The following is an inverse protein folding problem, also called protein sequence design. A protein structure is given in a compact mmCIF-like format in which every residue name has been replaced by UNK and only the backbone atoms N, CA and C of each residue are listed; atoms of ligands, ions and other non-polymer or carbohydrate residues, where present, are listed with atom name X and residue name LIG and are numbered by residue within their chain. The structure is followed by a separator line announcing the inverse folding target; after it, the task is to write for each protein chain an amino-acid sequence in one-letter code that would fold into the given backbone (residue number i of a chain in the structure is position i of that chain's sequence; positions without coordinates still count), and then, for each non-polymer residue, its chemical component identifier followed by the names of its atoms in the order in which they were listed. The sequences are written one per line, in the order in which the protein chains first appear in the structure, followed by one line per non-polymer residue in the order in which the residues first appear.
data_IF_034708922016
#
_entry.id   IF_034708922016
#
_cell.length_a   1.000
_cell.length_b   1.000
_cell.length_c   1.000
_cell.angle_alpha   90.00
_cell.angle_beta   90.00
_cell.angle_gamma   90.00
#
_symmetry.space_group_name_H-M   'P 1'
#
loop_
_entity.id
_entity.type
_entity.pdbx_description
1 polymer ?
#
# COMPACT_ATOMS: atom_id res chain seq x y z
N UNK A 1 -11.43 38.40 -31.95
CA UNK A 1 -12.37 37.08 -31.48
C UNK A 1 -12.40 36.21 -31.56
N UNK A 2 -11.93 35.54 -32.14
CA UNK A 2 -11.33 34.00 -31.83
C UNK A 2 -10.36 33.30 -30.64
N UNK A 3 -9.74 34.62 -30.45
CA UNK A 3 -8.18 34.24 -29.78
C UNK A 3 -9.28 34.49 -28.02
N UNK A 4 -10.10 34.87 -27.75
CA UNK A 4 -10.51 35.75 -26.34
C UNK A 4 -11.61 34.98 -26.23
N UNK A 5 -12.31 33.70 -26.74
CA UNK A 5 -13.13 32.33 -26.62
C UNK A 5 -12.60 31.11 -26.06
N UNK A 6 -10.84 30.97 -26.51
CA UNK A 6 -10.63 30.36 -25.95
C UNK A 6 -9.69 30.70 -24.77
N UNK A 7 -9.27 31.42 -24.48
CA UNK A 7 -8.73 32.33 -23.03
C UNK A 7 -9.63 32.45 -21.95
N UNK A 8 -10.74 32.48 -21.91
CA UNK A 8 -11.76 32.82 -21.52
C UNK A 8 -12.45 31.06 -20.55
N UNK A 9 -12.49 30.04 -21.67
CA UNK A 9 -12.62 28.59 -21.45
C UNK A 9 -11.39 28.25 -20.43
N UNK A 10 -9.93 28.38 -20.93
CA UNK A 10 -9.26 28.20 -19.84
C UNK A 10 -9.10 28.68 -18.43
N UNK A 11 -9.69 29.72 -18.83
CA UNK A 11 -9.72 30.78 -17.49
C UNK A 11 -11.10 30.23 -16.44
N UNK A 12 -12.32 29.99 -16.96
CA UNK A 12 -12.81 29.36 -16.29
C UNK A 12 -12.42 28.00 -15.61
N UNK A 13 -11.72 26.80 -16.47
CA UNK A 13 -11.12 25.89 -16.24
C UNK A 13 -10.07 26.04 -15.22
N UNK A 14 -9.45 27.11 -14.91
CA UNK A 14 -8.38 27.20 -13.80
C UNK A 14 -9.33 27.87 -13.01
N UNK A 15 -10.13 28.47 -12.76
CA UNK A 15 -11.30 29.04 -11.82
C UNK A 15 -11.88 27.81 -10.78
N UNK A 16 -12.14 27.08 -11.72
CA UNK A 16 -12.59 26.11 -11.20
C UNK A 16 -12.08 25.33 -10.16
N UNK A 17 -11.08 24.79 -10.73
CA UNK A 17 -10.02 24.00 -10.24
C UNK A 17 -9.34 24.48 -8.52
N UNK A 18 -9.56 26.42 -8.86
CA UNK A 18 -9.54 27.08 -7.24
C UNK A 18 -10.54 26.93 -6.59
N UNK A 19 -11.25 27.14 -7.36
CA UNK A 19 -13.05 26.89 -6.14
C UNK A 19 -12.62 25.40 -5.11
N UNK A 20 -12.29 24.52 -6.00
CA UNK A 20 -11.92 23.30 -6.07
C UNK A 20 -11.24 22.59 -4.88
N UNK A 21 -10.11 23.39 -5.16
CA UNK A 21 -9.40 23.74 -3.99
C UNK A 21 -9.27 24.05 -2.91
N UNK A 22 -10.10 25.26 -3.01
CA UNK A 22 -10.47 25.96 -1.45
C UNK A 22 -11.45 25.34 -0.71
N UNK A 23 -12.46 24.52 -1.35
CA UNK A 23 -13.19 23.46 -1.17
C UNK A 23 -12.86 22.69 -0.24
N UNK A 24 -12.18 21.87 -0.75
CA UNK A 24 -11.10 20.67 -0.32
C UNK A 24 -10.34 21.05 0.57
N UNK A 25 -9.75 22.11 0.48
CA UNK A 25 -8.95 22.56 1.37
C UNK A 25 -9.89 22.90 3.17
N UNK A 26 -10.70 23.38 2.93
CA UNK A 26 -11.98 23.60 3.81
C UNK A 26 -12.57 22.29 4.15
N UNK A 27 -12.99 21.41 3.83
CA UNK A 27 -13.54 20.32 4.32
C UNK A 27 -12.49 19.80 4.78
N UNK A 28 -11.02 19.25 4.47
CA UNK A 28 -9.49 18.77 4.82
C UNK A 28 -9.70 19.13 5.97
N UNK A 29 -9.70 20.53 6.77
CA UNK A 29 -9.36 20.70 7.64
C UNK A 29 -10.56 20.48 9.08
N UNK A 30 -11.30 20.30 8.44
CA UNK A 30 -12.67 20.28 9.12
C UNK A 30 -12.37 18.38 9.53
N UNK A 31 -12.54 17.94 9.19
CA UNK A 31 -12.12 16.05 8.46
C UNK A 31 -10.67 15.88 9.76
N UNK A 32 -9.63 16.62 9.34
CA UNK A 32 -8.23 16.49 10.36
C UNK A 32 -8.88 17.06 12.00
N UNK A 33 -9.40 18.33 12.04
CA UNK A 33 -10.03 17.92 13.16
C UNK A 33 -10.47 17.24 14.04
N UNK A 34 -11.90 16.68 13.47
CA UNK A 34 -12.84 15.78 13.39
C UNK A 34 -12.00 14.42 13.73
N UNK A 35 -11.13 13.84 13.32
CA UNK A 35 -10.08 13.09 13.62
C UNK A 35 -9.22 12.72 14.28
N UNK A 36 -9.03 14.00 14.72
CA UNK A 36 -8.13 13.93 16.15
C UNK A 36 -6.78 14.74 16.00
N UNK A 37 -6.27 14.65 14.76
CA UNK A 37 -5.16 15.84 14.30
C UNK A 37 -4.86 17.02 14.15
N UNK A 38 -3.80 17.52 14.29
CA UNK A 38 -3.71 18.98 14.64
C UNK A 38 -4.22 19.91 13.30
N UNK A 39 -5.22 20.73 13.02
CA UNK A 39 -5.30 21.10 12.38
C UNK A 39 -4.22 22.07 11.49
N UNK A 40 -3.26 22.86 12.41
CA UNK A 40 -2.07 23.65 12.58
C UNK A 40 -1.31 22.77 11.09
N UNK A 41 -1.37 21.62 10.82
CA UNK A 41 -0.73 20.34 10.24
C UNK A 41 -0.62 20.96 8.86
N UNK A 42 -1.87 21.05 8.46
CA UNK A 42 -1.79 21.04 6.73
C UNK A 42 -1.55 22.89 6.63
N UNK A 43 -1.28 23.83 7.32
CA UNK A 43 -0.94 24.83 6.60
C UNK A 43 0.54 24.36 6.64
N UNK A 44 1.50 24.08 7.52
CA UNK A 44 2.66 23.84 8.07
C UNK A 44 3.32 22.80 6.83
N UNK A 45 2.08 21.47 6.34
CA UNK A 45 2.72 20.91 5.42
C UNK A 45 2.80 21.98 4.13
N UNK A 46 1.52 23.17 3.40
CA UNK A 46 1.86 23.57 1.78
C UNK A 46 2.76 24.82 2.77
N UNK A 47 3.35 25.03 3.55
CA UNK A 47 4.44 25.89 3.69
C UNK A 47 5.65 24.86 2.81
N UNK A 48 6.26 23.95 3.92
CA UNK A 48 6.70 22.84 3.12
C UNK A 48 6.79 22.55 2.01
N UNK A 49 5.74 22.58 1.37
CA UNK A 49 5.69 22.05 0.27
C UNK A 49 6.00 23.20 -1.00
N UNK A 50 5.13 24.45 -0.64
CA UNK A 50 5.64 25.74 -1.35
C UNK A 50 7.58 25.93 -1.30
N UNK A 51 7.88 25.46 -0.21
CA UNK A 51 9.31 25.97 0.08
C UNK A 51 10.24 24.53 -0.71
N UNK A 52 9.72 23.45 -1.05
CA UNK A 52 10.25 22.38 -1.33
C UNK A 52 10.41 22.46 -2.92
N UNK A 53 9.26 23.17 -3.59
CA UNK A 53 8.46 23.56 -4.67
C UNK A 53 9.59 24.32 -5.30
N UNK A 54 10.01 25.90 -4.66
CA UNK A 54 11.14 26.84 -5.40
C UNK A 54 12.24 26.31 -5.04
N UNK A 55 12.58 25.12 -4.15
CA UNK A 55 13.98 24.36 -4.31
C UNK A 55 14.31 23.65 -5.60
N UNK A 56 13.26 22.69 -5.89
CA UNK A 56 13.12 21.76 -6.56
C UNK A 56 12.62 21.45 -7.84
N UNK A 57 12.68 23.12 -8.58
CA UNK A 57 11.49 23.22 -9.67
C UNK A 57 11.38 22.85 -10.77
N UNK A 58 12.73 21.83 -11.30
CA UNK A 58 12.71 20.51 -12.33
C UNK A 58 12.58 19.19 -11.86
N UNK A 59 11.87 18.93 -10.26
CA UNK A 59 11.29 17.90 -9.83
C UNK A 59 9.94 18.03 -8.99
N UNK A 60 8.99 18.82 -9.54
CA UNK A 60 7.57 19.42 -9.06
C UNK A 60 6.83 17.61 -8.92
N UNK A 61 6.38 17.26 -7.77
CA UNK A 61 5.70 16.03 -7.94
C UNK A 61 4.16 16.51 -8.56
N UNK A 62 4.20 15.35 -9.58
CA UNK A 62 2.73 15.81 -10.79
C UNK A 62 1.62 15.88 -9.76
N UNK A 63 1.17 15.62 -8.54
CA UNK A 63 0.12 16.28 -7.63
C UNK A 63 0.26 17.89 -7.62
N UNK A 64 1.55 18.70 -7.31
CA UNK A 64 1.42 19.70 -7.16
C UNK A 64 1.25 20.68 -8.94
N UNK A 65 1.30 19.58 -9.80
CA UNK A 65 0.80 20.33 -11.00
C UNK A 65 -0.78 20.34 -11.47
N UNK A 66 -1.32 19.35 -10.47
CA UNK A 66 -2.62 19.45 -10.62
C UNK A 66 -3.42 20.48 -9.36
N UNK A 67 -2.73 20.06 -8.36
CA UNK A 67 -2.92 20.86 -7.04
C UNK A 67 -1.77 22.25 -6.79
N UNK A 68 -1.83 23.22 -7.13
CA UNK A 68 -1.01 24.40 -6.61
C UNK A 68 -1.33 24.62 -5.30
N UNK A 69 -0.12 24.60 -4.57
CA UNK A 69 -0.49 25.62 -3.36
C UNK A 69 0.06 26.69 -3.38
N UNK A 70 -0.53 27.56 -3.05
CA UNK A 70 -0.38 28.91 -3.41
C UNK A 70 0.03 29.85 -1.81
N UNK A 71 0.42 30.70 -2.30
CA UNK A 71 0.37 31.62 -0.85
C UNK A 71 -0.94 31.63 0.13
N UNK A 72 -1.76 32.36 -1.00
CA UNK A 72 -3.21 32.69 -0.22
C UNK A 72 -3.53 31.42 -0.14
N UNK A 73 -3.59 29.96 -0.26
CA UNK A 73 -4.19 28.83 0.46
C UNK A 73 -3.68 28.63 1.67
N UNK A 74 -2.24 28.58 1.69
CA UNK A 74 -1.36 28.99 3.02
C UNK A 74 -2.28 29.54 4.47
N UNK A 75 -2.17 31.16 3.26
CA UNK A 75 -3.03 31.77 4.39
C UNK A 75 -4.34 31.32 4.87
N UNK A 76 -5.45 31.22 4.17
CA UNK A 76 -6.69 30.52 4.16
C UNK A 76 -6.50 29.43 5.16
N UNK A 77 -5.91 28.49 4.68
CA UNK A 77 -5.77 27.56 5.69
C UNK A 77 -5.58 27.54 7.13
N UNK A 78 -4.22 29.03 7.00
CA UNK A 78 -3.83 28.75 8.43
C UNK A 78 -5.14 29.88 9.45
N UNK A 79 -5.86 30.83 8.87
CA UNK A 79 -7.15 31.44 9.09
C UNK A 79 -8.19 30.44 9.62
N UNK A 80 -8.67 29.00 8.82
CA UNK A 80 -9.14 28.17 9.96
C UNK A 80 -8.55 27.54 10.92
N UNK A 81 -7.47 27.19 10.63
CA UNK A 81 -6.82 26.14 11.57
C UNK A 81 -6.96 26.97 13.13
N UNK A 82 -6.68 28.28 13.05
CA UNK A 82 -6.74 29.30 14.02
C UNK A 82 -8.33 28.99 14.96
N UNK A 83 -9.19 28.70 14.36
CA UNK A 83 -10.55 28.46 14.92
C UNK A 83 -10.37 27.53 15.66
N UNK A 84 -9.72 26.72 15.50
CA UNK A 84 -9.45 25.52 16.40
C UNK A 84 -8.81 25.00 17.69
N UNK A 85 -9.06 24.85 18.81
CA UNK A 85 -8.37 24.52 19.76
C UNK A 85 -7.11 24.38 19.64
N UNK A 86 -5.87 24.70 19.95
CA UNK A 86 -4.69 23.64 19.93
C UNK A 86 -4.38 22.18 20.39
N UNK A 87 -4.62 21.44 19.76
CA UNK A 87 -4.36 19.91 20.49
C UNK A 87 -2.77 19.51 20.20
N UNK A 88 -1.42 19.11 21.06
CA UNK A 88 -0.78 18.25 20.97
C UNK A 88 -1.11 16.76 20.61
N UNK A 89 -1.37 16.34 19.69
CA UNK A 89 -1.96 15.00 19.27
C UNK A 89 -0.31 13.99 19.32
N UNK A 90 -0.26 12.99 19.64
CA UNK A 90 0.94 12.21 19.97
C UNK A 90 0.72 11.77 18.19
N UNK A 91 2.04 11.18 17.68
CA UNK A 91 2.02 10.63 15.88
C UNK A 91 1.94 9.33 16.93
N UNK A 92 1.32 8.25 16.46
CA UNK A 92 1.08 7.15 16.13
C UNK A 92 2.84 6.30 16.23
N UNK A 93 3.38 5.28 16.38
CA UNK A 93 4.28 4.58 15.95
C UNK A 93 4.37 4.02 14.90
N UNK A 94 3.04 3.72 14.65
CA UNK A 94 3.09 2.69 12.91
C UNK A 94 3.35 4.04 11.98
N UNK A 95 2.96 5.26 12.22
CA UNK A 95 3.06 6.48 11.50
C UNK A 95 4.78 6.63 11.00
N UNK A 96 5.51 6.45 12.36
CA UNK A 96 7.24 6.56 12.14
C UNK A 96 7.59 5.34 11.51
N UNK A 97 7.37 4.27 11.87
CA UNK A 97 7.29 2.52 10.79
C UNK A 97 7.29 2.96 9.54
N UNK A 98 5.75 2.79 9.50
CA UNK A 98 5.85 3.31 7.91
C UNK A 98 6.33 4.12 7.22
N UNK A 99 6.99 5.16 7.48
CA UNK A 99 7.81 6.41 7.00
C UNK A 99 9.33 5.49 6.96
N UNK A 100 9.89 4.96 8.22
CA UNK A 100 11.11 4.15 8.24
C UNK A 100 11.22 3.34 6.70
N UNK A 101 10.26 2.75 6.89
CA UNK A 101 9.57 1.45 5.74
C UNK A 101 10.02 1.64 4.40
N UNK A 102 9.00 3.24 4.32
CA UNK A 102 9.16 4.04 2.59
C UNK A 102 10.84 4.21 2.71
N UNK A 103 11.18 5.01 3.51
CA UNK A 103 12.56 5.54 3.30
C UNK A 103 13.88 4.41 2.90
N UNK A 104 13.45 3.50 3.91
CA UNK A 104 14.56 2.22 3.86
C UNK A 104 14.47 1.30 2.16
N UNK A 105 12.89 1.46 1.53
CA UNK A 105 12.69 1.24 0.46
C UNK A 105 12.99 1.07 -0.63
N UNK A 106 13.42 3.31 -1.12
CA UNK A 106 13.94 3.80 -1.82
C UNK A 106 15.43 4.23 -1.58
N UNK A 107 16.03 3.52 -0.72
CA UNK A 107 17.15 4.23 -0.55
C UNK A 107 18.11 3.28 -1.20
N UNK A 108 18.95 3.11 -2.23
CA UNK A 108 20.08 1.82 -2.68
C UNK A 108 21.22 1.70 -2.34
N UNK A 109 21.51 2.02 -0.98
CA UNK A 109 23.03 2.52 -0.42
C UNK A 109 22.77 2.11 1.32
N UNK A 110 22.45 -0.05 1.52
CA UNK A 110 21.79 0.04 2.88
C UNK A 110 22.75 0.66 3.84
N UNK A 111 24.31 -0.07 3.55
CA UNK A 111 25.21 0.11 4.43
C UNK A 111 25.47 1.78 4.94
N UNK A 112 25.52 2.58 3.99
CA UNK A 112 25.32 3.57 4.59
C UNK A 112 24.21 4.28 5.20
N UNK A 113 23.00 3.50 4.86
CA UNK A 113 21.81 4.02 5.57
C UNK A 113 21.95 3.33 7.25
N UNK A 114 22.91 2.14 7.45
CA UNK A 114 22.82 1.54 8.63
C UNK A 114 24.04 2.47 9.36
N UNK A 115 24.73 3.25 9.06
CA UNK A 115 25.59 4.13 9.62
C UNK A 115 25.09 5.36 9.72
N UNK A 116 24.01 5.94 8.82
CA UNK A 116 23.47 7.38 9.37
C UNK A 116 22.65 7.10 10.67
N UNK A 117 21.92 5.85 10.59
CA UNK A 117 20.96 5.50 11.47
C UNK A 117 21.72 5.17 12.89
N UNK A 118 23.00 4.93 12.73
CA UNK A 118 23.62 4.67 14.04
C UNK A 118 24.11 5.67 14.37
N UNK A 119 24.85 6.51 13.69
CA UNK A 119 25.09 8.18 14.04
C UNK A 119 23.94 8.74 14.92
N UNK A 120 22.77 8.58 14.05
CA UNK A 120 21.23 9.08 14.31
C UNK A 120 20.68 8.74 16.17
N UNK A 121 21.20 7.62 16.64
CA UNK A 121 21.11 7.16 17.09
C UNK A 121 22.06 7.51 18.30
N UNK A 122 23.18 7.64 18.16
CA UNK A 122 24.26 7.90 19.31
C UNK A 122 23.81 9.27 19.41
N UNK A 123 23.57 10.07 18.57
CA UNK A 123 23.41 11.72 18.84
C UNK A 123 22.24 12.10 19.40
N UNK A 124 21.04 11.20 19.75
CA UNK A 124 20.09 11.42 20.07
C UNK A 124 18.82 11.92 19.28
N UNK A 125 19.53 12.36 17.95
CA UNK A 125 18.80 12.94 17.09
C UNK A 125 17.64 12.64 16.08
N UNK A 126 16.51 12.07 16.66
CA UNK A 126 15.06 10.66 16.20
C UNK A 126 13.98 11.83 17.02
N UNK A 127 12.98 11.78 15.94
CA UNK A 127 11.80 11.65 16.97
C UNK A 127 11.47 10.61 17.53
N UNK A 128 11.49 9.40 17.31
CA UNK A 128 11.35 8.03 17.31
C UNK A 128 12.26 7.11 17.75
N UNK A 129 12.76 7.10 18.86
CA UNK A 129 13.58 5.94 18.74
C UNK A 129 13.77 4.23 18.46
N UNK A 130 12.43 3.98 18.67
CA UNK A 130 11.82 2.30 18.29
C UNK A 130 11.61 2.22 16.68
N UNK A 131 11.24 3.37 16.01
CA UNK A 131 11.09 3.35 14.63
C UNK A 131 12.22 3.70 14.11
N UNK A 132 13.42 4.27 14.67
CA UNK A 132 14.82 4.42 13.79
C UNK A 132 15.54 3.35 13.50
N UNK A 133 15.67 2.54 15.23
CA UNK A 133 16.39 1.18 15.12
C UNK A 133 15.31 -0.03 14.45
N UNK A 134 13.92 -0.07 14.00
CA UNK A 134 13.64 -0.65 12.91
C UNK A 134 13.92 -0.11 11.65
N UNK A 135 14.40 0.77 11.47
CA UNK A 135 14.68 1.31 9.69
C UNK A 135 16.19 0.95 10.13
N UNK A 136 17.22 1.08 11.28
CA UNK A 136 18.02 0.02 10.80
C UNK A 136 18.22 -1.38 10.93
N UNK A 137 16.83 -2.34 11.47
CA UNK A 137 16.91 -3.74 10.97
C UNK A 137 16.97 -3.62 9.55
N UNK A 138 15.73 -2.50 8.91
CA UNK A 138 15.20 -3.13 7.64
C UNK A 138 16.71 -2.78 6.45
N UNK A 139 17.42 -2.04 7.03
CA UNK A 139 18.74 -1.65 6.14
C UNK A 139 19.85 -2.83 6.46
N UNK A 140 19.42 -3.70 7.58
CA UNK A 140 20.94 -4.90 7.74
C UNK A 140 20.21 -5.46 6.99
N UNK A 141 19.05 -5.72 6.70
CA UNK A 141 17.91 -6.76 6.12
C UNK A 141 18.83 -7.10 4.41
N UNK A 142 18.44 -5.38 4.12
CA UNK A 142 19.29 -5.64 2.89
C UNK A 142 20.25 -5.55 2.69
N UNK A 143 21.21 -5.13 3.21
CA UNK A 143 22.59 -5.14 3.42
C UNK A 143 23.42 -6.91 3.42
N UNK A 144 22.53 -7.90 3.92
CA UNK A 144 22.37 -8.89 4.04
C UNK A 144 23.09 -9.13 5.58
N UNK A 145 23.04 -8.50 6.06
CA UNK A 145 23.49 -8.56 7.72
C UNK A 145 22.09 -9.43 8.63
N UNK A 146 22.16 -10.35 8.48
CA UNK A 146 21.14 -11.23 9.05
C UNK A 146 21.19 -11.29 10.52
N UNK A 147 21.79 -11.35 10.64
CA UNK A 147 22.71 -11.62 12.35
C UNK A 147 22.02 -10.36 13.34
N UNK A 148 22.95 -9.09 12.68
CA UNK A 148 22.82 -8.17 12.95
C UNK A 148 20.78 -7.46 13.35
N UNK A 149 20.59 -7.73 12.24
CA UNK A 149 19.03 -7.24 11.89
C UNK A 149 18.18 -8.49 12.88
N UNK A 150 18.44 -9.75 13.18
CA UNK A 150 18.08 -10.53 14.08
C UNK A 150 17.87 -10.16 15.35
N UNK A 151 19.07 -9.80 15.78
CA UNK A 151 19.13 -8.92 17.63
C UNK A 151 18.54 -7.93 17.14
N UNK A 152 18.64 -6.91 16.31
CA UNK A 152 17.90 -5.85 16.27
C UNK A 152 16.08 -5.84 16.71
N UNK A 153 16.05 -6.82 16.07
CA UNK A 153 14.46 -7.09 16.03
C UNK A 153 14.35 -7.93 16.99
N UNK A 154 15.02 -8.64 17.79
CA UNK A 154 14.15 -9.14 19.41
C UNK A 154 14.38 -8.50 20.15
N UNK A 155 15.36 -7.50 20.06
CA UNK A 155 14.97 -6.49 21.16
C UNK A 155 14.17 -5.37 21.34
N UNK A 156 13.87 -5.45 19.62
CA UNK A 156 12.44 -4.14 19.40
C UNK A 156 11.02 -5.41 19.98
N UNK A 157 10.94 -6.59 19.01
CA UNK A 157 10.20 -7.72 20.04
C UNK A 157 10.16 -7.59 21.53
N UNK A 158 11.11 -7.40 22.30
CA UNK A 158 11.20 -7.60 23.58
C UNK A 158 10.26 -6.45 24.41
N UNK A 159 10.40 -5.13 23.85
CA UNK A 159 9.31 -3.89 24.38
C UNK A 159 8.06 -3.87 23.55
N UNK A 160 7.97 -4.47 22.40
CA UNK A 160 6.06 -4.19 21.42
C UNK A 160 6.53 -5.51 20.55
N UNK A 161 6.04 -6.70 21.47
CA UNK A 161 5.66 -7.93 21.01
C UNK A 161 4.75 -8.00 20.26
N UNK A 162 3.53 -7.24 20.15
CA UNK A 162 2.56 -6.92 19.51
C UNK A 162 2.37 -5.84 17.93
N UNK A 163 3.95 -5.32 17.67
CA UNK A 163 3.87 -5.01 16.56
C UNK A 163 4.29 -5.92 15.70
N UNK A 164 2.64 -5.90 14.22
CA UNK A 164 3.26 -6.68 13.14
C UNK A 164 4.68 -6.46 12.39
N UNK A 165 4.59 -5.16 12.24
CA UNK A 165 6.26 -4.88 11.37
C UNK A 165 6.83 -5.54 11.94
N UNK A 166 7.29 -5.71 12.87
CA UNK A 166 8.39 -6.28 14.01
C UNK A 166 8.31 -8.28 13.44
N UNK A 167 7.82 -8.63 13.60
CA UNK A 167 7.32 -9.99 13.92
C UNK A 167 7.41 -10.35 12.11
N UNK A 168 7.07 -9.31 11.61
CA UNK A 168 7.13 -10.22 9.70
C UNK A 168 8.16 -9.99 9.57
N UNK A 169 9.02 -8.74 9.50
CA UNK A 169 10.25 -8.33 9.48
C UNK A 169 11.24 -9.49 10.33
N UNK A 170 11.10 -10.17 11.55
CA UNK A 170 11.76 -11.03 12.07
C UNK A 170 11.88 -12.74 11.16
N UNK A 171 10.31 -12.22 11.23
CA UNK A 171 9.99 -13.97 10.33
C UNK A 171 10.84 -14.16 8.70
N UNK A 172 10.87 -13.10 8.16
CA UNK A 172 11.51 -12.50 7.38
C UNK A 172 13.41 -12.35 7.17
N UNK A 173 14.04 -12.29 8.21
CA UNK A 173 15.10 -12.45 8.80
C UNK A 173 15.33 -14.37 8.91
N UNK A 174 14.77 -14.92 9.64
CA UNK A 174 14.32 -16.44 9.86
C UNK A 174 14.66 -17.03 8.73
N UNK A 175 13.67 -16.71 7.53
CA UNK A 175 13.49 -17.48 6.41
C UNK A 175 14.80 -16.80 5.73
N UNK A 176 15.42 -15.60 5.47
CA UNK A 176 16.83 -15.71 4.69
C UNK A 176 17.95 -16.62 5.60
N UNK A 177 17.74 -16.58 6.76
CA UNK A 177 19.13 -17.50 7.34
C UNK A 177 18.71 -18.97 7.10
N UNK A 178 17.63 -19.43 6.55
CA UNK A 178 17.46 -20.83 5.85
C UNK A 178 16.57 -21.45 7.20
N UNK A 179 16.20 -20.70 8.25
CA UNK A 179 14.76 -21.18 9.39
C UNK A 179 13.61 -20.79 8.80
N UNK A 180 12.96 -21.20 8.10
CA UNK A 180 11.81 -21.43 7.23
C UNK A 180 11.01 -21.73 8.12
N UNK A 181 11.54 -22.70 9.06
CA UNK A 181 10.04 -23.26 9.82
C UNK A 181 10.02 -22.95 10.73
N UNK A 182 10.61 -21.60 11.09
CA UNK A 182 11.07 -20.79 12.51
C UNK A 182 10.02 -19.70 11.93
N UNK A 183 10.25 -18.95 11.00
CA UNK A 183 9.57 -18.16 10.13
C UNK A 183 7.84 -18.36 10.04
N UNK A 184 7.38 -19.46 9.43
CA UNK A 184 6.33 -20.14 9.40
C UNK A 184 5.40 -20.14 11.31
N UNK A 185 6.54 -20.64 11.70
CA UNK A 185 6.34 -20.83 13.38
C UNK A 185 5.81 -19.47 13.94
N UNK A 186 6.56 -18.36 13.34
CA UNK A 186 6.30 -17.11 14.09
C UNK A 186 5.19 -16.34 13.28
N UNK A 187 4.93 -16.39 12.11
CA UNK A 187 3.49 -15.77 10.98
C UNK A 187 2.45 -16.26 11.77
N UNK A 188 2.48 -17.89 12.14
CA UNK A 188 1.50 -18.45 12.45
C UNK A 188 1.12 -18.44 13.36
N UNK A 189 1.83 -17.58 14.93
CA UNK A 189 1.34 -17.46 15.84
C UNK A 189 0.76 -15.94 16.14
N UNK A 190 1.35 -15.19 15.35
CA UNK A 190 0.49 -13.90 15.16
C UNK A 190 -0.12 -13.72 14.04
N UNK A 191 -0.83 -14.39 13.24
CA UNK A 191 -2.22 -15.07 12.59
C UNK A 191 -3.03 -15.15 13.21
N UNK A 192 -3.07 -15.91 14.35
CA UNK A 192 -3.83 -16.43 15.44
C UNK A 192 -4.22 -14.72 16.21
N UNK A 193 -3.96 -14.36 16.50
CA UNK A 193 -4.00 -13.15 17.38
C UNK A 193 -4.37 -12.05 16.11
N UNK A 194 -3.92 -11.67 14.91
CA UNK A 194 -4.29 -11.17 13.87
C UNK A 194 -4.70 -11.37 12.58
N UNK A 195 -5.86 -12.53 12.95
CA UNK A 195 -6.25 -13.03 11.35
C UNK A 195 -6.79 -11.98 10.02
N UNK A 196 -6.68 -10.91 10.53
CA UNK A 196 -7.07 -9.55 9.31
C UNK A 196 -5.70 -8.91 8.79
N UNK A 197 -4.62 -9.82 9.21
CA UNK A 197 -3.38 -8.88 9.31
C UNK A 197 -2.86 -9.37 7.61
N UNK A 198 -3.40 -8.31 6.46
CA UNK A 198 -2.65 -8.63 5.31
C UNK A 198 -1.25 -8.42 5.24
N UNK A 199 -0.34 -8.23 6.53
CA UNK A 199 1.51 -8.47 5.73
C UNK A 199 1.69 -9.21 6.36
N UNK A 200 0.82 -10.14 7.64
CA UNK A 200 0.97 -11.93 8.18
C UNK A 200 0.83 -12.25 6.96
N UNK A 201 -0.51 -12.30 6.65
CA UNK A 201 -0.75 -13.63 5.82
C UNK A 201 -0.45 -13.59 4.58
N UNK A 202 0.31 -12.08 3.81
CA UNK A 202 0.94 -12.61 2.59
C UNK A 202 2.23 -13.15 3.04
N UNK A 203 2.66 -12.62 3.75
CA UNK A 203 4.28 -13.00 3.89
C UNK A 203 4.17 -14.73 4.44
N UNK A 204 3.50 -15.32 5.07
CA UNK A 204 3.29 -16.68 5.04
C UNK A 204 2.90 -17.22 3.88
N UNK A 205 1.85 -16.36 3.38
CA UNK A 205 1.96 -17.64 1.97
C UNK A 205 3.21 -17.08 1.12
N UNK A 206 3.74 -16.37 0.85
CA UNK A 206 5.05 -16.08 0.18
C UNK A 206 6.23 -17.20 0.53
N UNK A 207 6.42 -17.26 2.00
CA UNK A 207 7.29 -18.37 2.39
C UNK A 207 7.17 -19.39 2.38
N UNK A 208 5.37 -20.01 2.78
CA UNK A 208 5.00 -21.50 1.86
C UNK A 208 5.56 -21.78 0.48
N UNK A 209 5.27 -20.49 -0.13
CA UNK A 209 5.53 -20.72 -1.73
C UNK A 209 7.05 -20.94 -1.83
N UNK A 210 8.20 -20.36 -1.18
CA UNK A 210 9.05 -20.67 -1.30
C UNK A 210 9.67 -21.59 -1.09
N UNK A 211 9.15 -22.17 0.05
CA UNK A 211 9.32 -23.68 1.00
C UNK A 211 8.86 -24.81 0.11
N UNK A 212 7.81 -24.64 -0.76
CA UNK A 212 7.38 -25.77 -1.62
C UNK A 212 5.81 -26.14 -1.35
N UNK A 213 5.63 -25.61 -0.13
CA UNK A 213 4.70 -25.68 0.17
C UNK A 213 3.14 -25.30 -0.20
N UNK A 214 2.55 -25.07 -1.59
CA UNK A 214 1.34 -24.30 -2.46
C UNK A 214 0.35 -24.76 -1.48
N UNK A 215 0.21 -26.08 -1.47
CA UNK A 215 -1.36 -26.54 -0.55
C UNK A 215 -1.41 -25.65 0.43
N UNK A 216 -0.32 -24.98 1.64
CA UNK A 216 -0.31 -24.74 2.96
C UNK A 216 -0.28 -22.85 2.41
N UNK A 217 0.10 -22.81 1.72
CA UNK A 217 -0.11 -21.02 1.13
C UNK A 217 -1.31 -20.96 0.77
N UNK A 218 -2.32 -21.73 0.02
CA UNK A 218 -3.26 -21.45 -0.73
C UNK A 218 -4.39 -21.79 0.32
N UNK A 219 -4.31 -22.22 1.12
CA UNK A 219 -5.21 -22.53 2.50
C UNK A 219 -5.40 -21.30 3.48
N UNK A 220 -4.12 -20.81 3.85
CA UNK A 220 -4.08 -19.61 4.61
C UNK A 220 -4.53 -18.40 3.50
N UNK A 221 -4.30 -17.86 2.31
CA UNK A 221 -4.70 -17.19 1.57
C UNK A 221 -6.47 -16.88 0.98
N UNK A 222 -6.62 -18.59 1.05
CA UNK A 222 -8.42 -18.77 1.03
C UNK A 222 -9.24 -18.20 2.60
N UNK A 223 -8.36 -18.36 3.64
CA UNK A 223 -8.79 -17.71 4.72
C UNK A 223 -8.71 -16.71 4.99
N UNK A 224 -7.55 -16.04 4.70
CA UNK A 224 -7.59 -14.62 4.21
C UNK A 224 -9.01 -13.94 4.05
N UNK A 225 -9.59 -14.09 2.70
CA UNK A 225 -10.76 -13.47 1.72
C UNK A 225 -11.87 -13.25 2.79
N UNK A 226 -11.79 -14.07 3.57
CA UNK A 226 -13.25 -14.24 4.53
C UNK A 226 -12.82 -12.30 5.19
N UNK A 227 -11.04 -12.34 5.42
CA UNK A 227 -11.52 -10.78 5.87
C UNK A 227 -11.40 -9.41 4.56
N UNK A 228 -11.02 -9.97 3.66
CA UNK A 228 -10.77 -9.20 2.36
C UNK A 228 -10.65 -9.57 1.75
N UNK A 229 -11.65 -9.21 0.54
CA UNK A 229 -12.05 -10.25 -0.81
C UNK A 229 -11.56 -9.05 -1.81
N UNK A 230 -11.03 -8.45 -1.62
CA UNK A 230 -10.42 -7.77 -2.79
C UNK A 230 -9.10 -7.28 -2.70
N UNK A 231 -8.45 -8.00 -2.77
CA UNK A 231 -7.02 -7.93 -2.58
C UNK A 231 -6.38 -8.93 -3.74
N UNK A 232 -5.57 -7.79 -4.77
CA UNK A 232 -5.34 -8.36 -6.30
C UNK A 232 -3.75 -9.44 -6.16
N UNK A 233 -2.97 -8.68 -5.09
CA UNK A 233 -1.68 -9.81 -5.00
C UNK A 233 -2.18 -11.45 -4.14
N UNK A 234 -2.85 -11.01 -3.23
CA UNK A 234 -3.29 -12.58 -2.87
C UNK A 234 -3.96 -13.57 -3.78
N UNK A 235 -4.89 -13.22 -4.93
CA UNK A 235 -5.30 -13.72 -6.54
C UNK A 235 -3.94 -14.16 -6.72
N UNK A 236 -3.20 -13.39 -7.16
CA UNK A 236 -1.98 -13.70 -7.92
C UNK A 236 -1.10 -14.91 -7.10
N UNK A 237 -1.00 -14.96 -5.77
CA UNK A 237 -0.43 -15.23 -5.01
C UNK A 237 -1.04 -16.86 -5.35
N UNK A 238 -2.35 -16.97 -5.01
CA UNK A 238 -3.10 -18.12 -5.03
C UNK A 238 -3.38 -18.56 -6.39
N UNK A 239 -3.27 -17.79 -7.26
CA UNK A 239 -3.10 -18.23 -9.12
C UNK A 239 -1.98 -19.40 -8.85
N UNK A 240 -0.50 -18.98 -8.56
CA UNK A 240 0.72 -19.23 -8.26
C UNK A 240 0.41 -20.67 -7.81
N UNK A 241 0.29 -20.69 -5.94
CA UNK A 241 -0.36 -21.83 -5.66
C UNK A 241 -1.03 -22.63 -5.75
N UNK A 242 -2.25 -22.51 -7.47
CA UNK A 242 -2.72 -23.40 -7.70
C UNK A 242 -2.05 -24.10 -8.74
N UNK A 243 -1.25 -23.49 -9.76
CA UNK A 243 -0.04 -23.31 -10.70
C UNK A 243 0.64 -24.80 -10.13
N UNK A 244 1.43 -24.79 -8.80
CA UNK A 244 2.82 -25.49 -8.17
C UNK A 244 1.78 -26.65 -8.08
N UNK A 245 0.32 -26.48 -7.83
CA UNK A 245 -0.72 -27.62 -7.45
C UNK A 245 -0.69 -28.69 -9.08
N UNK A 246 -0.57 -28.19 -9.72
CA UNK A 246 -1.13 -29.16 -11.26
C UNK A 246 -2.38 -28.21 -11.52
N UNK A 247 -3.42 -27.36 -10.59
CA UNK A 247 -4.50 -26.84 -10.34
C UNK A 247 -4.48 -25.67 -11.22
N UNK A 248 -4.93 -26.52 -12.89
CA UNK A 248 -4.07 -25.11 -13.83
C UNK A 248 -6.06 -23.78 -13.91
N UNK A 249 -6.95 -25.14 -13.77
CA UNK A 249 -8.26 -24.17 -14.12
C UNK A 249 -8.43 -23.35 -12.72
N UNK A 250 -8.41 -23.53 -11.83
CA UNK A 250 -8.11 -22.79 -10.73
C UNK A 250 -7.22 -21.98 -10.99
N UNK A 251 -5.85 -22.04 -11.05
CA UNK A 251 -5.32 -20.88 -11.33
C UNK A 251 -5.41 -19.77 -12.04
N UNK A 252 -6.31 -19.94 -13.48
CA UNK A 252 -6.77 -19.21 -14.13
C UNK A 252 -7.70 -18.26 -13.64
N UNK A 253 -8.93 -19.52 -12.99
CA UNK A 253 -10.01 -18.54 -11.92
C UNK A 253 -9.43 -17.63 -11.27
N UNK A 254 -8.00 -17.88 -10.23
CA UNK A 254 -7.70 -16.96 -9.50
C UNK A 254 -7.27 -15.34 -10.12
N UNK A 255 -6.20 -15.62 -11.74
CA UNK A 255 -6.01 -14.34 -12.41
C UNK A 255 -6.71 -13.49 -12.96
N UNK A 256 -8.45 -14.42 -13.57
CA UNK A 256 -9.13 -13.49 -13.28
C UNK A 256 -9.91 -12.46 -12.86
N UNK A 257 -9.97 -12.93 -11.78
CA UNK A 257 -9.74 -11.71 -10.32
C UNK A 257 -8.80 -10.76 -9.98
N UNK A 258 -7.74 -11.39 -10.05
CA UNK A 258 -6.98 -10.72 -10.05
C UNK A 258 -6.85 -9.67 -11.26
N UNK A 259 -7.19 -10.05 -12.35
CA UNK A 259 -7.06 -9.03 -13.44
C UNK A 259 -8.24 -7.80 -13.45
N UNK A 260 -9.25 -8.82 -13.01
CA UNK A 260 -10.68 -7.44 -12.38
C UNK A 260 -10.48 -6.63 -11.59
N UNK A 261 -9.91 -6.86 -10.52
CA UNK A 261 -9.29 -6.16 -9.51
C UNK A 261 -8.19 -5.20 -9.69
N UNK A 262 -7.43 -5.14 -10.63
CA UNK A 262 -6.87 -3.82 -11.39
C UNK A 262 -7.73 -3.49 -12.43
N UNK A 263 -8.34 -3.68 -12.99
CA UNK A 263 -9.39 -2.82 -14.07
C UNK A 263 -9.13 -3.32 -14.96
N UNK A 264 -8.53 -4.54 -15.56
CA UNK A 264 -8.09 -5.17 -16.97
C UNK A 264 -9.64 -6.46 -16.86
N UNK A 265 -10.39 -5.42 -17.23
CA UNK A 265 -11.67 -6.61 -17.72
C UNK A 265 -11.41 -7.57 -19.27
N UNK A 266 -10.65 -7.11 -20.11
CA UNK A 266 -10.56 -7.69 -21.07
C UNK A 266 -9.46 -8.92 -20.46
N UNK A 267 -8.59 -8.79 -19.86
CA UNK A 267 -7.66 -10.03 -18.73
C UNK A 267 -8.27 -10.86 -18.29
N UNK A 268 -9.30 -10.15 -17.35
CA UNK A 268 -10.20 -11.45 -16.76
C UNK A 268 -11.25 -11.90 -17.69
N UNK A 269 -11.64 -11.53 -18.33
CA UNK A 269 -12.78 -12.41 -19.50
C UNK A 269 -11.70 -13.39 -20.01
N UNK A 270 -10.42 -13.09 -20.66
CA UNK A 270 -9.61 -14.51 -21.07
C UNK A 270 -8.93 -15.42 -20.26
N UNK A 271 -8.75 -14.75 -19.27
CA UNK A 271 -8.72 -15.92 -18.08
C UNK A 271 -9.46 -16.92 -17.73
N UNK A 272 -11.03 -16.40 -17.86
CA UNK A 272 -12.03 -17.72 -17.16
C UNK A 272 -11.99 -18.40 -18.32
N UNK A 273 -12.18 -18.08 -19.91
CA UNK A 273 -11.94 -18.36 -20.99
C UNK A 273 -10.96 -19.67 -21.00
N UNK A 274 -10.17 -19.53 -20.56
CA UNK A 274 -8.94 -20.49 -20.58
C UNK A 274 -8.89 -21.52 -19.70
N UNK A 275 -9.73 -20.67 -18.43
CA UNK A 275 -9.93 -22.09 -17.01
C UNK A 275 -10.53 -22.54 -17.60
N UNK A 276 -12.22 -22.49 -18.39
CA UNK A 276 -13.33 -23.23 -19.18
C UNK A 276 -12.89 -24.34 -20.45
N UNK A 277 -11.83 -23.92 -20.67
CA UNK A 277 -10.64 -24.70 -21.56
C UNK A 277 -10.35 -26.07 -21.40
N UNK A 278 -9.88 -26.22 -19.93
CA UNK A 278 -9.08 -26.94 -19.34
C UNK A 278 -10.07 -28.36 -18.87
N UNK A 279 -9.49 -29.56 -19.52
CA UNK A 279 -9.98 -30.55 -19.05
C UNK A 279 -10.44 -30.72 -17.57
N UNK A 280 -11.10 -32.00 -17.04
CA UNK A 280 -11.57 -32.34 -16.07
C UNK A 280 -12.41 -31.44 -14.87
N UNK A 281 -12.87 -30.74 -15.32
CA UNK A 281 -14.17 -29.57 -14.70
C UNK A 281 -14.93 -30.35 -14.47
N UNK A 282 -15.76 -30.48 -13.36
CA UNK A 282 -17.04 -30.73 -12.68
C UNK A 282 -18.25 -29.65 -13.63
N UNK A 283 -18.97 -30.30 -13.00
CA UNK A 283 -20.58 -29.49 -14.21
C UNK A 283 -20.62 -28.02 -13.33
N UNK A 284 -20.50 -27.94 -11.71
CA UNK A 284 -20.83 -26.99 -10.58
C UNK A 284 -19.71 -26.43 -11.04
N UNK A 285 -18.08 -26.26 -10.80
CA UNK A 285 -17.32 -25.32 -11.36
C UNK A 285 -17.58 -24.95 -12.62
N UNK A 286 -17.50 -25.60 -13.64
CA UNK A 286 -17.87 -24.93 -15.26
C UNK A 286 -19.30 -23.91 -15.02
N UNK A 287 -20.25 -24.56 -14.85
CA UNK A 287 -21.66 -23.57 -14.26
C UNK A 287 -20.93 -22.26 -13.71
N UNK A 288 -20.85 -22.28 -12.67
CA UNK A 288 -20.26 -20.82 -11.64
C UNK A 288 -19.07 -19.78 -12.92
N UNK A 289 -18.01 -20.99 -13.15
CA UNK A 289 -17.12 -19.99 -14.31
C UNK A 289 -18.00 -19.19 -15.26
N UNK A 290 -19.14 -20.09 -15.97
CA UNK A 290 -19.79 -19.33 -17.45
C UNK A 290 -20.46 -18.24 -16.47
N UNK A 291 -21.20 -18.43 -15.40
CA UNK A 291 -21.92 -17.15 -14.67
C UNK A 291 -21.05 -15.88 -14.65
N UNK A 292 -19.54 -16.26 -13.88
CA UNK A 292 -18.71 -15.36 -14.12
C UNK A 292 -18.18 -14.43 -15.04
N UNK A 293 -18.12 -15.26 -16.11
CA UNK A 293 -17.75 -15.09 -17.41
C UNK A 293 -18.96 -14.19 -18.43
N UNK A 294 -20.33 -14.63 -18.26
CA UNK A 294 -20.89 -13.67 -18.44
C UNK A 294 -21.32 -12.57 -17.88
N UNK A 295 -20.96 -12.11 -16.44
CA UNK A 295 -21.42 -10.93 -15.82
C UNK A 295 -20.11 -10.14 -16.16
N UNK A 296 -18.91 -10.61 -16.24
CA UNK A 296 -17.54 -9.47 -16.81
C UNK A 296 -18.17 -9.54 -18.14
N UNK A 297 -18.40 -10.31 -19.17
CA UNK A 297 -19.04 -10.04 -20.63
C UNK A 297 -19.96 -8.57 -20.44
N UNK A 298 -20.91 -9.05 -19.66
CA UNK A 298 -22.01 -7.66 -19.83
C UNK A 298 -21.33 -6.54 -19.28
N UNK A 299 -20.60 -6.33 -18.27
CA UNK A 299 -20.09 -4.99 -17.82
C UNK A 299 -19.11 -4.58 -19.09
N UNK A 300 -18.35 -5.19 -19.62
CA UNK A 300 -17.47 -5.01 -20.40
C UNK A 300 -18.49 -3.90 -21.89
N UNK A 301 -19.65 -4.75 -22.18
CA UNK A 301 -20.22 -4.02 -23.09
C UNK A 301 -20.78 -2.83 -22.75
N UNK A 302 -21.43 -3.07 -21.59
CA UNK A 302 -22.07 -1.52 -21.02
C UNK A 302 -20.46 -0.44 -20.62
N UNK A 303 -19.38 -0.99 -20.63
CA UNK A 303 -18.50 0.24 -20.62
C UNK A 303 -18.34 0.54 -21.87
N UNK A 304 -18.16 -0.30 -23.34
CA UNK A 304 -18.44 0.06 -24.38
C UNK A 304 -19.76 1.46 -24.70
N UNK A 305 -20.55 0.90 -24.52
CA UNK A 305 -21.44 1.96 -24.52
C UNK A 305 -21.37 3.23 -23.90
N UNK A 306 -21.17 3.14 -22.92
CA UNK A 306 -20.67 4.36 -22.21
C UNK A 306 -19.28 4.84 -22.51
N UNK A 307 -18.64 4.69 -23.50
CA UNK A 307 -17.55 4.79 -24.01
C UNK A 307 -18.00 5.71 -25.22
N UNK A 308 -18.61 5.09 -26.20
CA UNK A 308 -19.35 5.70 -27.51
C UNK A 308 -19.79 6.78 -27.15
N UNK A 309 -20.79 7.08 -25.85
CA UNK A 309 -21.73 8.10 -25.46
C UNK A 309 -20.87 9.13 -25.45
N UNK A 310 -19.52 9.49 -25.18
CA UNK A 310 -19.09 10.23 -24.76
C UNK A 310 -18.57 11.50 -25.86
N UNK A 311 -19.32 12.76 -26.12
CA UNK A 311 -19.10 13.36 -27.30
C UNK A 311 -17.61 14.18 -26.93
#
# INVERSE_FOLDING_TARGET
AAVGGQAALIQQQINFTRGNEQEADRVGIDILAQSGYEPRAMPSFFERMGKANRVYASKLPEFLMTHPVTSSRTADAMGRAEQYPYRQTPEFLRYHLARMALTQRQNDRPEEAIRDLGQMLEDGRFRNETAVRYGMALAQIRANRLADAGATLDRLLGIHPEVVEFIVSRARVEALQGDNAGALRRLETAIAEHPESYALNVTYAESALAMGEPARSAAKLQRFLDFRSEEPRVYQLLSRAAGDQGKQALGHEYLSEYYYLIGDLEGAILQLEIALKKPGMNFYDSSRLESRLADLKSEQDDEKKKGSAKP
#
